data_IF_293902867351
#
_entry.id   IF_293902867351
#
_cell.length_a   1.000
_cell.length_b   1.000
_cell.length_c   1.000
_cell.angle_alpha   90.00
_cell.angle_beta   90.00
_cell.angle_gamma   90.00
#
_symmetry.space_group_name_H-M   'P 1'
#
loop_
_entity.id
_entity.type
_entity.pdbx_description
1 polymer ?
#
# COMPACT_ATOMS: atom_id res chain seq x y z
N UNK A 1 9.49 24.45 -3.07
CA UNK A 1 8.30 23.22 -3.22
C UNK A 1 8.83 22.43 -2.96
N UNK A 2 8.10 21.20 -2.31
CA UNK A 2 8.95 19.77 -1.53
C UNK A 2 9.12 19.23 -2.54
N UNK A 3 10.63 18.46 -2.30
CA UNK A 3 11.29 17.84 -2.87
C UNK A 3 11.07 16.46 -2.48
N UNK A 4 9.88 15.25 -3.20
CA UNK A 4 10.02 13.99 -2.89
C UNK A 4 10.73 13.05 -4.02
N UNK A 5 11.30 12.38 -3.18
CA UNK A 5 11.89 10.74 -4.31
C UNK A 5 11.75 9.74 -3.33
N UNK A 6 11.11 8.76 -3.78
CA UNK A 6 10.57 7.48 -3.85
C UNK A 6 11.78 5.71 -4.09
N UNK A 7 12.70 5.79 -3.44
CA UNK A 7 13.56 4.65 -3.78
C UNK A 7 12.22 2.92 -3.37
N UNK A 8 12.64 2.50 -4.21
CA UNK A 8 12.17 0.68 -4.20
C UNK A 8 12.74 -0.06 -5.52
N UNK A 9 12.56 -1.03 -5.19
CA UNK A 9 12.60 -1.96 -5.78
C UNK A 9 12.19 -2.23 -7.30
N UNK A 10 12.56 -2.44 -8.56
CA UNK A 10 11.25 -2.29 -10.04
C UNK A 10 10.29 -3.22 -9.85
N UNK A 11 9.39 -3.06 -8.97
CA UNK A 11 8.22 -3.81 -8.97
C UNK A 11 6.79 -2.97 -8.36
N UNK A 12 5.87 -3.27 -7.94
CA UNK A 12 4.80 -2.90 -7.10
C UNK A 12 5.52 -2.81 -5.72
N UNK A 13 5.23 -4.06 -4.95
CA UNK A 13 5.37 -4.20 -3.57
C UNK A 13 4.98 -3.44 -2.26
N UNK A 14 5.93 -2.92 -1.72
CA UNK A 14 6.17 -2.30 0.08
C UNK A 14 5.26 -0.87 -0.88
N UNK A 15 5.69 -0.46 -2.15
CA UNK A 15 6.30 0.95 -1.99
C UNK A 15 4.86 1.48 -3.14
N UNK A 16 4.41 0.43 -3.60
CA UNK A 16 3.25 1.05 -4.06
C UNK A 16 1.68 2.15 -3.20
N UNK A 17 1.30 1.39 -2.17
CA UNK A 17 0.78 2.61 -1.50
C UNK A 17 1.67 4.24 -1.60
N UNK A 18 2.05 4.18 -1.57
CA UNK A 18 3.33 5.41 -1.35
C UNK A 18 2.89 6.41 -2.91
N UNK A 19 3.13 5.55 -4.02
CA UNK A 19 3.12 5.51 -4.88
C UNK A 19 1.56 6.04 -5.49
N UNK A 20 0.62 5.26 -5.42
CA UNK A 20 -0.61 6.05 -4.98
C UNK A 20 -1.68 7.07 -4.37
N UNK A 21 -0.81 7.27 -3.09
CA UNK A 21 -1.17 8.31 -2.08
C UNK A 21 -0.34 9.48 -3.05
N UNK A 22 0.92 9.64 -3.73
CA UNK A 22 1.63 10.78 -4.58
C UNK A 22 0.72 10.88 -5.97
N UNK A 23 -0.13 9.97 -6.19
CA UNK A 23 -1.09 10.28 -7.51
C UNK A 23 -2.40 10.50 -7.61
N UNK A 24 -3.03 9.92 -6.24
CA UNK A 24 -4.53 10.60 -5.87
C UNK A 24 -4.12 12.30 -4.95
N UNK A 25 -3.18 12.71 -4.51
CA UNK A 25 -2.83 13.86 -4.29
C UNK A 25 -2.42 14.64 -5.02
N UNK A 26 -2.09 14.03 -6.75
CA UNK A 26 -1.59 14.75 -7.75
C UNK A 26 -0.12 15.76 -7.73
N UNK A 27 0.74 14.92 -6.71
CA UNK A 27 1.84 15.52 -5.81
C UNK A 27 2.91 14.56 -7.10
N UNK A 28 3.44 15.19 -7.53
CA UNK A 28 4.99 14.99 -8.52
C UNK A 28 6.14 14.46 -7.70
N UNK A 29 6.29 13.61 -7.70
CA UNK A 29 7.88 12.86 -7.31
C UNK A 29 8.48 12.03 -7.81
N UNK A 30 9.87 11.78 -7.38
CA UNK A 30 11.05 11.23 -8.28
C UNK A 30 10.70 9.78 -7.89
N UNK A 31 10.27 8.74 -8.59
CA UNK A 31 10.50 7.25 -8.72
C UNK A 31 11.25 6.32 -9.13
N UNK A 32 12.02 5.94 -8.03
CA UNK A 32 13.52 5.69 -8.34
C UNK A 32 13.35 4.26 -8.35
N UNK A 33 13.45 3.16 -9.27
CA UNK A 33 13.34 1.68 -9.55
C UNK A 33 15.11 1.42 -9.58
N UNK A 34 15.01 0.40 -8.12
CA UNK A 34 16.42 0.06 -8.39
C UNK A 34 16.36 -1.58 -8.67
N UNK A 35 17.41 -2.44 -9.16
CA UNK A 35 18.03 -3.70 -8.70
C UNK A 35 17.69 -4.48 -8.08
N UNK A 36 18.50 -5.82 -8.11
CA UNK A 36 18.53 -6.49 -6.25
C UNK A 36 20.24 -6.22 -5.98
N UNK A 37 20.91 -5.94 -6.91
CA UNK A 37 21.83 -5.85 -7.60
C UNK A 37 22.55 -4.25 -6.95
N UNK A 38 21.83 -3.03 -7.14
CA UNK A 38 22.02 -2.03 -6.91
C UNK A 38 21.87 -2.00 -5.55
N UNK A 39 20.13 -2.46 -5.27
CA UNK A 39 20.48 -2.39 -3.44
C UNK A 39 21.24 -2.80 -2.64
N UNK A 40 21.99 -3.59 -3.20
CA UNK A 40 23.42 -3.90 -2.36
C UNK A 40 23.95 -3.09 -2.48
N UNK A 41 24.95 -2.30 -3.74
CA UNK A 41 25.80 -1.17 -3.36
C UNK A 41 25.73 -0.25 -2.20
N UNK A 42 23.79 0.21 -2.63
CA UNK A 42 23.29 1.03 -1.30
C UNK A 42 22.96 1.01 -0.30
N UNK A 43 23.28 -0.42 -0.19
CA UNK A 43 22.43 -0.99 1.51
C UNK A 43 23.08 -0.11 2.78
N UNK A 44 24.08 -0.06 2.68
CA UNK A 44 25.23 0.49 4.38
C UNK A 44 24.90 2.62 4.30
N UNK A 45 24.17 2.76 2.85
CA UNK A 45 23.71 4.07 3.14
C UNK A 45 22.00 4.42 3.21
N UNK A 46 21.34 3.09 3.63
CA UNK A 46 20.06 3.38 4.02
C UNK A 46 19.54 2.88 5.09
N UNK A 47 18.56 3.68 5.78
CA UNK A 47 18.63 4.00 7.70
C UNK A 47 18.78 2.66 8.30
N UNK A 48 18.07 1.54 7.68
CA UNK A 48 17.71 -0.26 8.03
C UNK A 48 18.56 -0.82 7.10
N UNK A 49 19.16 -0.31 5.92
CA UNK A 49 19.78 -1.42 4.70
C UNK A 49 18.64 -2.26 4.28
N UNK A 50 17.08 -1.54 4.42
CA UNK A 50 16.40 -2.38 3.42
C UNK A 50 15.32 -0.78 2.51
N UNK A 51 14.43 -1.32 1.71
CA UNK A 51 13.83 -0.44 1.18
C UNK A 51 12.45 -0.60 1.03
N UNK A 52 11.27 -0.11 0.78
CA UNK A 52 11.34 1.18 0.27
C UNK A 52 12.49 2.53 1.60
N UNK A 53 12.30 3.61 0.70
CA UNK A 53 13.44 4.79 1.45
C UNK A 53 12.15 5.63 0.79
N UNK A 54 11.63 6.86 1.46
CA UNK A 54 11.47 8.14 0.69
C UNK A 54 11.98 8.77 1.26
N UNK A 55 12.67 9.85 0.48
CA UNK A 55 13.27 11.19 0.61
C UNK A 55 12.52 12.28 0.66
N UNK A 56 12.35 13.35 1.63
CA UNK A 56 11.48 14.32 1.82
C UNK A 56 12.98 15.79 1.68
N UNK A 57 12.80 16.08 1.11
CA UNK A 57 13.99 17.73 0.81
C UNK A 57 15.20 16.92 1.28
N UNK A 58 15.59 15.72 1.38
CA UNK A 58 17.04 15.34 1.52
C UNK A 58 17.18 14.27 2.81
N UNK A 59 15.75 14.31 3.59
CA UNK A 59 15.61 13.32 4.94
C UNK A 59 14.81 12.32 4.52
N UNK A 60 15.58 11.47 5.34
CA UNK A 60 15.50 9.99 4.66
C UNK A 60 14.42 9.56 5.98
N UNK A 61 13.00 8.80 5.56
CA UNK A 61 12.30 8.08 5.86
C UNK A 61 11.86 6.77 5.41
N UNK A 62 12.59 5.81 6.00
CA UNK A 62 12.48 4.38 5.93
C UNK A 62 10.95 3.73 6.77
N UNK A 63 10.85 2.38 6.18
CA UNK A 63 9.44 1.96 6.93
C UNK A 63 8.26 1.82 6.09
N UNK A 64 8.15 1.04 5.31
CA UNK A 64 6.59 1.54 4.42
C UNK A 64 5.52 2.06 4.91
N UNK A 65 5.17 1.26 6.01
CA UNK A 65 3.78 1.88 6.93
C UNK A 65 4.32 3.04 7.75
N UNK A 66 5.01 3.45 8.21
CA UNK A 66 5.89 5.12 8.14
C UNK A 66 5.46 5.89 7.19
N UNK A 67 6.17 5.75 6.00
CA UNK A 67 6.17 6.28 4.49
C UNK A 67 4.33 6.61 4.18
N UNK A 68 3.73 5.32 4.51
CA UNK A 68 2.42 5.19 4.16
C UNK A 68 1.55 6.46 4.86
N UNK A 69 1.64 6.64 6.34
CA UNK A 69 1.42 7.30 7.11
C UNK A 69 1.50 8.65 7.14
N UNK A 70 2.94 8.90 6.98
CA UNK A 70 3.43 10.11 6.75
C UNK A 70 2.78 11.18 5.67
N UNK A 71 2.89 10.29 4.55
CA UNK A 71 2.27 10.55 3.30
C UNK A 71 0.38 10.98 3.45
N UNK A 72 0.12 10.02 3.88
CA UNK A 72 -1.27 10.48 4.34
C UNK A 72 -1.87 11.42 4.73
N UNK A 73 -0.98 11.74 5.83
CA UNK A 73 -1.42 12.90 6.87
C UNK A 73 -1.27 14.05 6.25
N UNK A 74 0.09 14.44 4.94
CA UNK A 74 0.10 15.40 4.40
C UNK A 74 -0.62 15.55 3.36
N UNK A 75 -1.35 14.32 2.96
CA UNK A 75 -2.17 14.50 1.84
C UNK A 75 -3.65 14.48 2.08
N UNK A 76 -3.79 14.37 3.50
CA UNK A 76 -5.25 14.24 3.92
C UNK A 76 -5.92 13.45 3.68
N UNK A 77 -5.36 11.79 3.68
CA UNK A 77 -5.73 10.39 3.70
C UNK A 77 -5.41 9.88 5.04
N UNK A 78 -5.15 10.31 6.00
CA UNK A 78 -5.11 9.42 7.37
C UNK A 78 -6.03 9.52 8.02
N UNK A 79 -7.44 9.73 7.27
CA UNK A 79 -8.71 10.23 8.59
C UNK A 79 -8.67 11.81 8.78
N UNK A 80 -10.34 11.90 9.49
CA UNK A 80 -10.76 13.46 9.67
C UNK A 80 -10.12 13.77 11.51
N UNK A 81 -9.95 12.81 12.22
CA UNK A 81 -10.37 12.75 13.53
C UNK A 81 -8.88 11.80 13.57
N UNK A 82 -8.23 12.30 15.04
CA UNK A 82 -7.45 11.05 15.95
C UNK A 82 -7.57 9.91 15.85
N UNK A 83 -8.75 9.77 16.31
CA UNK A 83 -9.40 8.31 16.52
C UNK A 83 -9.97 7.57 15.02
N UNK A 84 -10.48 8.16 13.98
CA UNK A 84 -10.47 7.83 12.68
C UNK A 84 -8.84 7.20 12.77
N UNK A 85 -7.96 7.99 12.51
CA UNK A 85 -6.46 7.71 11.94
C UNK A 85 -5.85 6.42 12.64
N UNK A 86 -6.10 6.41 14.22
CA UNK A 86 -5.64 5.11 15.04
C UNK A 86 -6.45 3.95 14.28
N UNK A 87 -7.63 3.89 14.25
CA UNK A 87 -8.23 2.58 13.42
C UNK A 87 -8.04 2.24 12.21
N UNK A 88 -7.58 3.31 11.11
CA UNK A 88 -6.72 3.23 9.65
C UNK A 88 -5.27 2.45 10.39
N UNK A 89 -5.00 3.01 11.26
CA UNK A 89 -3.23 2.49 11.24
C UNK A 89 -3.51 0.97 12.03
N UNK A 90 -4.72 0.70 12.99
CA UNK A 90 -4.48 -0.65 13.23
C UNK A 90 -4.81 -1.49 11.95
N UNK A 91 -6.02 -1.48 11.31
CA UNK A 91 -5.91 -2.35 10.10
C UNK A 91 -4.94 -2.40 8.99
N UNK A 92 -3.98 -1.23 8.67
CA UNK A 92 -2.53 -1.53 8.29
C UNK A 92 -1.78 -2.35 8.68
N UNK A 93 -1.67 -2.50 10.18
CA UNK A 93 -1.34 -2.94 10.82
C UNK A 93 -1.85 -4.27 10.92
N UNK A 94 -2.68 -5.29 11.10
CA UNK A 94 -3.72 -6.07 10.82
C UNK A 94 -2.94 -6.79 9.40
N UNK A 95 -2.96 -6.05 8.53
CA UNK A 95 -2.95 -6.29 7.27
C UNK A 95 -1.48 -6.80 7.17
N UNK A 96 -0.47 -6.31 7.74
CA UNK A 96 1.09 -6.54 7.98
C UNK A 96 1.17 -7.58 8.33
N UNK A 97 0.66 -8.00 9.55
CA UNK A 97 0.56 -9.25 10.04
C UNK A 97 -0.09 -10.32 8.88
N UNK A 98 -0.91 -10.45 8.30
CA UNK A 98 -1.49 -10.85 7.02
C UNK A 98 -0.90 -11.21 6.08
N UNK A 99 0.15 -10.00 5.80
CA UNK A 99 0.96 -10.43 4.89
C UNK A 99 2.23 -11.34 4.99
N UNK A 100 2.16 -11.13 6.69
CA UNK A 100 3.41 -12.31 6.52
C UNK A 100 2.88 -13.47 6.53
N UNK A 101 1.64 -14.16 6.85
CA UNK A 101 1.18 -15.39 6.51
C UNK A 101 1.13 -15.41 4.92
N UNK A 102 1.03 -14.57 3.93
CA UNK A 102 1.08 -14.58 2.92
C UNK A 102 1.76 -14.58 2.00
N UNK A 103 3.39 -13.71 2.03
CA UNK A 103 3.99 -13.71 1.68
C UNK A 103 5.09 -14.86 1.56
N UNK A 104 5.08 -16.17 2.04
CA UNK A 104 5.56 -17.24 1.52
C UNK A 104 4.98 -17.82 0.60
N UNK A 105 3.58 -18.49 0.11
CA UNK A 105 3.08 -18.52 -0.42
C UNK A 105 3.20 -17.71 -2.06
N UNK A 106 3.06 -16.19 -1.37
CA UNK A 106 2.90 -15.39 -3.05
C UNK A 106 5.04 -15.54 -3.44
N UNK A 107 5.12 -15.38 -2.94
CA UNK A 107 7.00 -15.82 -3.45
C UNK A 107 7.18 -17.02 -3.85
N UNK A 108 6.89 -18.01 -3.99
CA UNK A 108 6.65 -19.41 -4.01
C UNK A 108 5.86 -19.27 -5.39
N UNK A 109 4.55 -18.80 -5.52
CA UNK A 109 3.73 -18.84 -6.51
C UNK A 109 4.36 -18.14 -8.14
N UNK A 110 5.54 -17.14 -7.46
CA UNK A 110 5.76 -15.93 -8.33
C UNK A 110 7.09 -16.56 -9.01
N UNK A 111 7.89 -17.63 -8.16
CA UNK A 111 8.82 -18.48 -8.33
C UNK A 111 10.17 -17.59 -8.16
N UNK A 112 9.78 -16.91 -6.96
CA UNK A 112 11.18 -16.11 -6.17
C UNK A 112 11.74 -17.24 -5.39
N UNK A 113 10.95 -18.13 -4.76
CA UNK A 113 11.62 -19.29 -3.70
C UNK A 113 10.83 -20.40 -4.31
N UNK A 114 11.12 -21.70 -3.94
CA UNK A 114 11.01 -22.68 -4.04
C UNK A 114 9.61 -22.93 -2.72
N UNK A 115 8.78 -23.73 -3.40
CA UNK A 115 7.69 -24.09 -2.40
C UNK A 115 6.60 -25.03 -2.75
N UNK A 116 5.91 -26.09 -2.02
CA UNK A 116 4.77 -26.52 -2.17
C UNK A 116 3.58 -25.65 -2.60
N UNK A 117 2.95 -25.30 -2.99
CA UNK A 117 1.86 -23.95 -2.55
C UNK A 117 0.72 -24.91 -2.01
N UNK A 118 0.50 -26.25 -2.12
CA UNK A 118 -0.64 -26.84 -1.87
C UNK A 118 -0.24 -26.56 -0.01
N UNK A 119 0.37 -27.02 0.20
CA UNK A 119 1.53 -26.97 1.50
C UNK A 119 1.01 -25.76 1.95
N UNK A 120 1.62 -24.77 1.35
CA UNK A 120 1.58 -23.53 1.75
C UNK A 120 -0.17 -22.31 1.99
N UNK A 121 -0.76 -23.30 1.20
CA UNK A 121 -2.21 -22.77 0.76
C UNK A 121 -3.13 -23.24 2.70
N UNK A 122 -2.97 -24.20 3.46
CA UNK A 122 -3.03 -24.59 4.57
C UNK A 122 -2.59 -23.57 5.27
N UNK A 123 -1.97 -22.59 5.13
CA UNK A 123 -1.01 -21.52 6.35
C UNK A 123 -2.11 -20.16 5.32
N UNK A 124 -2.15 -19.80 4.35
CA UNK A 124 -2.45 -18.84 3.63
C UNK A 124 -4.06 -18.67 3.64
N UNK A 125 -5.03 -19.37 3.37
CA UNK A 125 -5.88 -19.62 2.92
C UNK A 125 -7.15 -19.36 4.54
N UNK A 126 -6.55 -20.10 5.44
CA UNK A 126 -7.23 -19.59 6.84
C UNK A 126 -6.96 -17.97 7.26
N UNK A 127 -5.59 -17.47 7.23
CA UNK A 127 -5.08 -16.53 7.62
C UNK A 127 -6.25 -15.42 6.47
N UNK A 128 -6.30 -15.62 5.08
CA UNK A 128 -6.96 -14.90 4.48
C UNK A 128 -8.41 -14.83 4.68
N UNK A 129 -9.28 -15.70 4.76
CA UNK A 129 -10.23 -15.64 5.24
C UNK A 129 -10.72 -15.38 6.93
N UNK A 130 -9.62 -14.81 7.80
CA UNK A 130 -9.69 -14.64 8.67
C UNK A 130 -9.44 -12.94 8.51
N UNK A 131 -8.62 -12.64 7.70
CA UNK A 131 -8.18 -11.04 7.52
C UNK A 131 -9.30 -10.62 6.66
N UNK A 132 -10.11 -11.11 5.96
CA UNK A 132 -11.44 -10.64 5.00
C UNK A 132 -12.31 -10.41 5.81
N UNK A 133 -12.91 -11.61 6.82
CA UNK A 133 -13.63 -11.42 7.86
C UNK A 133 -13.23 -10.30 8.31
N UNK A 134 -12.15 -9.64 9.31
CA UNK A 134 -12.01 -8.42 9.95
C UNK A 134 -12.67 -7.55 8.75
N UNK A 135 -12.01 -7.46 7.56
CA UNK A 135 -12.44 -6.63 6.82
C UNK A 135 -13.96 -5.88 6.40
N UNK A 136 -14.30 -6.81 6.20
CA UNK A 136 -15.95 -7.14 5.72
C UNK A 136 -16.62 -6.81 6.71
N UNK A 137 -16.31 -6.88 8.46
CA UNK A 137 -16.97 -6.18 9.51
C UNK A 137 -17.41 -4.87 9.47
N UNK A 138 -15.63 -4.13 9.00
CA UNK A 138 -15.77 -2.52 8.69
C UNK A 138 -16.45 -2.33 8.10
N UNK A 139 -16.19 -2.83 6.69
CA UNK A 139 -17.31 -2.73 5.63
C UNK A 139 -18.42 -2.34 5.84
N UNK A 140 -19.03 -3.65 6.30
CA UNK A 140 -20.83 -3.57 7.08
C UNK A 140 -20.95 -2.48 8.08
N UNK A 141 -20.10 -1.92 8.80
CA UNK A 141 -20.12 -0.87 9.96
C UNK A 141 -20.25 0.56 9.17
N UNK A 142 -19.38 0.23 8.21
CA UNK A 142 -19.54 1.70 7.22
C UNK A 142 -20.31 1.21 5.77
N UNK A 143 -21.28 0.77 6.17
CA UNK A 143 -22.10 0.15 4.38
C UNK A 143 -22.50 1.27 3.53
N UNK A 144 -22.85 2.31 4.25
CA UNK A 144 -22.87 3.84 3.35
C UNK A 144 -22.38 4.43 2.81
N UNK A 145 -21.07 4.53 3.44
CA UNK A 145 -19.92 4.34 2.46
C UNK A 145 -18.70 3.82 1.28
N UNK A 146 -18.90 2.66 1.66
CA UNK A 146 -18.05 1.70 0.88
C UNK A 146 -16.63 1.40 1.50
N UNK A 147 -16.69 2.15 2.45
CA UNK A 147 -15.05 2.06 3.15
C UNK A 147 -15.06 1.77 4.38
N UNK A 148 -13.61 1.20 4.49
CA UNK A 148 -13.01 0.40 5.56
C UNK A 148 -13.04 1.70 6.50
N UNK A 149 -12.83 2.85 6.64
CA UNK A 149 -12.45 3.26 7.65
C UNK A 149 -13.65 5.11 7.10
N UNK A 150 -14.45 5.36 8.13
CA UNK A 150 -14.90 6.71 8.09
C UNK A 150 -15.95 7.32 6.58
N UNK A 151 -16.90 8.03 6.46
CA UNK A 151 -17.78 8.37 5.59
C UNK A 151 -17.16 9.34 4.51
N UNK A 152 -16.06 9.85 4.75
CA UNK A 152 -15.61 11.36 4.32
C UNK A 152 -13.81 11.22 3.35
N UNK A 153 -13.76 10.06 2.62
CA UNK A 153 -12.67 9.95 1.83
C UNK A 153 -12.84 10.58 0.53
N UNK A 154 -14.05 11.03 -0.20
CA UNK A 154 -14.10 12.06 -1.02
C UNK A 154 -15.36 12.22 -1.57
N UNK A 155 -16.15 13.38 -1.05
CA UNK A 155 -16.94 13.86 -1.62
C UNK A 155 -16.49 14.72 -2.97
N UNK A 156 -15.16 14.77 -3.99
CA UNK A 156 -14.67 15.22 -4.90
C UNK A 156 -13.89 13.96 -5.76
N UNK A 157 -13.10 14.06 -5.16
CA UNK A 157 -12.08 12.81 -5.96
C UNK A 157 -12.15 12.26 -6.88
N UNK A 158 -13.59 11.15 -6.45
CA UNK A 158 -14.17 10.12 -7.31
C UNK A 158 -14.84 11.28 -7.99
N UNK A 159 -14.51 11.71 -9.39
CA UNK A 159 -15.69 12.10 -10.28
C UNK A 159 -16.25 10.58 -10.61
N UNK A 160 -17.18 10.09 -10.46
CA UNK A 160 -17.83 9.17 -11.03
C UNK A 160 -17.40 9.38 -12.65
N UNK A 161 -16.74 8.34 -12.84
CA UNK A 161 -16.73 7.90 -14.68
C UNK A 161 -18.04 8.86 -15.39
N UNK A 162 -17.87 9.72 -15.80
CA UNK A 162 -18.83 9.58 -17.06
C UNK A 162 -19.04 8.50 -17.50
N UNK A 163 -20.79 7.96 -17.42
CA UNK A 163 -20.71 6.96 -17.77
C UNK A 163 -20.71 6.76 -19.61
N UNK A 164 -20.01 6.96 -20.24
CA UNK A 164 -20.40 7.27 -21.93
C UNK A 164 -18.90 6.81 -22.35
N UNK A 165 -18.21 5.48 -22.07
CA UNK A 165 -17.40 4.53 -22.75
C UNK A 165 -17.63 3.08 -23.09
N UNK A 166 -19.07 2.82 -22.29
CA UNK A 166 -19.50 1.51 -22.82
C UNK A 166 -20.40 1.22 -24.30
N UNK A 167 -19.88 2.39 -25.11
CA UNK A 167 -20.50 1.84 -26.83
C UNK A 167 -19.46 2.26 -27.65
N UNK A 168 -19.75 1.09 -28.71
CA UNK A 168 -18.68 0.33 -29.93
C UNK A 168 -17.52 0.47 -30.02
N UNK A 169 -17.55 -1.01 -29.47
CA UNK A 169 -16.29 -1.58 -30.37
C UNK A 169 -17.45 -3.43 -30.58
N UNK A 170 -18.13 -3.77 -31.40
CA UNK A 170 -18.31 -4.89 -32.41
C UNK A 170 -17.60 -4.16 -34.05
N UNK A 171 -16.62 -5.24 -33.92
CA UNK A 171 -15.94 -5.86 -35.03
C UNK A 171 -14.45 -6.47 -34.67
#
# INVERSE_FOLDING_TARGET
MVHYKLTYLNGRGLAECARQLFALADQQYEDVRISREQLTSIKESLPFGQVPVLEVDGEQLAESQAINRYLARTFGFAGKTAIEEAIINSLADQYAEYRAHLLPYFLALLGFVPGDLDELKKETVPARNKFLGFLTKFLKKNSDSGRLVTRSLLGSFLKEPKSEAFSARKR
#
